data_IF_245168282065
#
_entry.id   IF_245168282065
#
_cell.length_a   1.000
_cell.length_b   1.000
_cell.length_c   1.000
_cell.angle_alpha   90.00
_cell.angle_beta   90.00
_cell.angle_gamma   90.00
#
_symmetry.space_group_name_H-M   'P 1'
#
loop_
_entity.id
_entity.type
_entity.pdbx_description
1 polymer ?
#
# COMPACT_ATOMS: atom_id res chain seq x y z
N UNK A 1 -46.23 1.20 8.08
CA UNK A 1 -46.00 0.30 7.29
C UNK A 1 -44.86 1.03 6.04
N UNK A 2 -45.63 1.87 5.69
CA UNK A 2 -45.26 2.75 4.25
C UNK A 2 -43.73 3.01 4.46
N UNK A 3 -43.61 4.11 5.79
CA UNK A 3 -42.22 4.70 6.00
C UNK A 3 -40.86 3.20 6.01
N UNK A 4 -41.32 2.32 5.95
CA UNK A 4 -40.03 1.02 6.84
C UNK A 4 -40.06 0.71 5.02
N UNK A 5 -40.95 0.28 4.25
CA UNK A 5 -40.50 -0.17 2.67
C UNK A 5 -39.37 1.27 1.76
N UNK A 6 -40.19 2.71 1.96
CA UNK A 6 -39.46 3.48 1.43
C UNK A 6 -37.95 3.61 1.62
N UNK A 7 -37.46 3.57 2.93
CA UNK A 7 -36.75 3.92 3.54
C UNK A 7 -35.71 2.62 3.17
N UNK A 8 -36.08 1.17 3.15
CA UNK A 8 -35.85 0.19 2.25
C UNK A 8 -34.93 0.17 0.73
N UNK A 9 -36.26 0.74 0.20
CA UNK A 9 -36.12 0.94 -1.19
C UNK A 9 -34.91 2.32 -1.58
N UNK A 10 -35.07 3.06 -0.49
CA UNK A 10 -33.40 4.24 -0.84
C UNK A 10 -32.26 3.61 -0.38
N UNK A 11 -32.05 2.46 0.51
CA UNK A 11 -31.09 2.23 1.36
C UNK A 11 -30.51 0.59 0.05
N UNK A 12 -31.31 0.24 -0.49
CA UNK A 12 -31.34 -0.01 -2.18
C UNK A 12 -30.95 0.51 -2.99
N UNK A 13 -30.86 1.94 -3.31
CA UNK A 13 -30.86 3.12 -4.39
C UNK A 13 -29.94 3.45 -4.57
N UNK A 14 -30.12 3.92 -3.12
CA UNK A 14 -28.62 5.15 -2.65
C UNK A 14 -27.57 4.82 -1.63
N UNK A 15 -26.32 5.00 -1.79
CA UNK A 15 -25.30 4.37 -1.26
C UNK A 15 -25.54 5.06 0.22
N UNK A 16 -25.72 4.12 1.63
CA UNK A 16 -25.46 4.68 2.65
C UNK A 16 -24.26 4.81 3.41
N UNK A 17 -24.11 6.24 4.19
CA UNK A 17 -23.10 6.38 4.65
C UNK A 17 -22.64 5.83 5.77
N UNK A 18 -22.19 4.66 5.39
CA UNK A 18 -22.21 3.56 7.06
C UNK A 18 -21.06 4.34 7.91
N UNK A 19 -20.32 4.73 8.03
CA UNK A 19 -19.12 5.47 9.10
C UNK A 19 -18.63 6.78 8.32
N UNK A 20 -18.35 7.75 8.93
CA UNK A 20 -17.17 8.46 8.22
C UNK A 20 -15.84 8.20 8.99
N UNK A 21 -14.82 8.33 8.05
CA UNK A 21 -13.65 8.44 8.65
C UNK A 21 -13.17 9.78 9.47
N UNK A 22 -12.06 9.91 10.47
CA UNK A 22 -11.99 10.90 11.26
C UNK A 22 -10.55 10.82 11.09
N UNK A 23 -9.95 11.13 10.51
CA UNK A 23 -8.18 11.34 10.46
C UNK A 23 -7.81 12.45 11.21
N UNK A 24 -8.05 13.34 10.40
CA UNK A 24 -7.91 14.93 11.51
C UNK A 24 -8.70 15.47 12.57
N UNK A 25 -8.43 15.81 13.60
CA UNK A 25 -9.08 17.05 14.35
C UNK A 25 -9.80 17.82 14.04
N UNK A 26 -10.68 18.20 14.70
CA UNK A 26 -12.05 19.60 14.00
C UNK A 26 -11.22 20.78 13.97
N UNK A 27 -10.07 21.01 14.88
CA UNK A 27 -9.82 22.22 14.85
C UNK A 27 -8.56 22.52 13.62
N UNK A 28 -8.22 21.40 12.61
CA UNK A 28 -7.48 21.96 11.37
C UNK A 28 -8.28 22.29 10.24
N UNK A 29 -9.92 22.05 9.95
CA UNK A 29 -10.56 22.54 9.15
C UNK A 29 -11.18 23.91 10.19
N UNK A 30 -9.97 25.34 10.22
CA UNK A 30 -10.52 26.67 10.69
C UNK A 30 -11.92 26.95 9.96
N UNK A 31 -12.58 27.90 10.43
CA UNK A 31 -13.37 28.65 9.25
C UNK A 31 -14.82 27.71 8.65
N UNK A 32 -14.46 26.44 8.89
CA UNK A 32 -15.88 25.40 8.00
C UNK A 32 -17.04 25.19 9.11
N UNK A 33 -17.74 25.48 8.80
CA UNK A 33 -19.27 25.45 9.91
C UNK A 33 -19.59 23.39 9.64
N UNK A 34 -20.69 22.69 10.41
CA UNK A 34 -20.50 21.91 10.42
C UNK A 34 -21.61 21.51 8.98
N UNK A 35 -22.16 22.27 8.65
CA UNK A 35 -23.36 21.93 7.08
C UNK A 35 -22.25 22.31 6.37
N UNK A 36 -21.29 23.32 6.37
CA UNK A 36 -20.04 23.55 5.36
C UNK A 36 -19.17 22.11 4.91
N UNK A 37 -18.90 21.93 5.84
CA UNK A 37 -18.00 20.28 5.56
C UNK A 37 -19.07 19.20 5.05
N UNK A 38 -20.35 19.01 5.62
CA UNK A 38 -20.93 18.36 4.89
C UNK A 38 -21.37 18.38 3.27
N UNK A 39 -21.31 19.31 3.14
CA UNK A 39 -21.60 19.80 1.81
C UNK A 39 -20.66 19.89 0.74
N UNK A 40 -19.62 20.17 1.28
CA UNK A 40 -18.32 19.84 0.93
C UNK A 40 -17.54 18.46 0.25
N UNK A 41 -17.48 17.97 1.21
CA UNK A 41 -17.36 16.32 1.62
C UNK A 41 -18.31 15.86 0.33
N UNK A 42 -19.73 15.67 0.38
CA UNK A 42 -20.77 15.09 -0.94
C UNK A 42 -20.19 15.95 -2.21
N UNK A 43 -19.79 17.26 -2.41
CA UNK A 43 -19.02 17.48 -3.48
C UNK A 43 -17.98 17.35 -4.06
N UNK A 44 -16.66 16.93 -3.20
CA UNK A 44 -15.60 15.62 -3.00
C UNK A 44 -16.24 14.16 -3.67
N UNK A 45 -16.81 13.81 -2.98
CA UNK A 45 -17.90 12.42 -3.21
C UNK A 45 -17.94 12.34 -4.83
N UNK A 46 -18.82 13.22 -5.42
CA UNK A 46 -19.77 13.57 -6.61
C UNK A 46 -18.23 13.92 -7.87
N UNK A 47 -17.56 14.57 -7.24
CA UNK A 47 -16.16 14.38 -8.29
C UNK A 47 -15.28 12.93 -8.42
N UNK A 48 -15.52 12.17 -7.50
CA UNK A 48 -14.56 11.73 -7.50
C UNK A 48 -15.64 10.05 -8.11
N UNK A 49 -16.61 10.11 -7.82
CA UNK A 49 -17.63 9.59 -8.63
C UNK A 49 -17.71 9.65 -9.89
N UNK A 50 -18.19 11.24 -10.33
CA UNK A 50 -18.11 11.26 -12.00
C UNK A 50 -17.09 11.36 -13.07
N UNK A 51 -16.14 11.30 -12.03
CA UNK A 51 -14.97 11.68 -12.78
C UNK A 51 -13.78 10.31 -12.73
N UNK A 52 -14.36 9.18 -12.29
CA UNK A 52 -13.79 7.46 -11.76
C UNK A 52 -12.99 7.61 -13.18
N UNK A 53 -13.50 7.50 -14.55
CA UNK A 53 -12.66 7.22 -15.60
C UNK A 53 -11.62 8.31 -15.83
N UNK A 54 -11.01 9.07 -15.59
CA UNK A 54 -10.78 10.43 -15.94
C UNK A 54 -9.52 10.59 -14.59
N UNK A 55 -8.60 10.44 -14.27
CA UNK A 55 -7.98 10.58 -12.81
C UNK A 55 -7.68 12.35 -13.37
N UNK A 56 -7.07 12.82 -13.93
CA UNK A 56 -6.60 14.27 -14.30
C UNK A 56 -7.59 15.41 -14.40
N UNK A 57 -8.79 14.60 -15.08
CA UNK A 57 -10.12 15.78 -14.43
C UNK A 57 -10.59 15.78 -13.37
N UNK A 58 -10.31 14.27 -12.42
CA UNK A 58 -10.74 14.61 -10.76
C UNK A 58 -9.97 15.42 -10.34
N UNK A 59 -8.62 15.04 -11.02
CA UNK A 59 -7.69 16.00 -9.25
C UNK A 59 -7.66 17.95 -10.22
N UNK A 60 -8.22 18.18 -11.22
CA UNK A 60 -8.76 19.28 -11.72
C UNK A 60 -9.62 19.90 -10.98
N UNK A 61 -10.72 19.34 -10.94
CA UNK A 61 -12.31 19.59 -10.46
C UNK A 61 -11.86 19.42 -8.84
N UNK A 62 -11.45 18.49 -7.94
CA UNK A 62 -11.25 18.69 -6.97
C UNK A 62 -10.15 19.88 -6.08
N UNK A 63 -9.23 20.49 -7.06
CA UNK A 63 -8.49 21.38 -6.91
C UNK A 63 -9.24 22.99 -7.07
N UNK A 64 -10.56 22.58 -7.90
CA UNK A 64 -10.81 23.64 -8.33
C UNK A 64 -12.30 23.94 -7.84
N UNK A 65 -12.69 23.27 -6.35
CA UNK A 65 -13.55 23.46 -6.08
C UNK A 65 -14.12 25.25 -5.34
N UNK A 66 -15.56 25.58 -5.30
CA UNK A 66 -15.62 27.01 -6.01
C UNK A 66 -15.66 27.30 -4.11
N UNK A 67 -15.01 27.25 -3.07
CA UNK A 67 -15.32 27.61 -1.51
C UNK A 67 -13.73 28.56 -1.34
N UNK A 68 -14.39 29.06 -0.45
CA UNK A 68 -13.01 30.46 0.04
C UNK A 68 -12.13 30.33 1.34
N UNK A 69 -12.22 28.86 1.82
CA UNK A 69 -11.65 28.37 2.94
C UNK A 69 -10.75 27.44 2.51
N UNK A 70 -9.86 26.88 3.27
CA UNK A 70 -8.84 25.57 2.95
C UNK A 70 -9.57 24.27 2.97
N UNK A 71 -9.67 23.28 2.02
CA UNK A 71 -10.20 22.05 2.60
C UNK A 71 -9.05 21.18 2.34
N UNK A 72 -7.97 20.95 1.92
CA UNK A 72 -7.16 19.84 1.56
C UNK A 72 -7.60 18.97 2.72
N UNK A 73 -7.12 19.21 4.07
CA UNK A 73 -7.43 17.96 5.13
C UNK A 73 -8.68 17.20 4.74
N UNK A 74 -9.76 18.27 4.16
CA UNK A 74 -11.00 17.45 4.24
C UNK A 74 -11.04 16.15 2.92
N UNK A 75 -10.10 17.12 1.90
CA UNK A 75 -10.28 16.82 0.53
C UNK A 75 -9.13 14.99 0.82
N UNK A 76 -8.27 14.98 1.48
CA UNK A 76 -7.44 13.92 2.24
C UNK A 76 -8.19 13.13 2.96
N UNK A 77 -8.89 13.28 3.95
CA UNK A 77 -9.75 12.74 4.69
C UNK A 77 -10.99 11.79 3.97
N UNK A 78 -11.67 12.49 2.93
CA UNK A 78 -12.43 11.90 2.29
C UNK A 78 -11.87 10.86 1.25
N UNK A 79 -10.76 11.25 0.62
CA UNK A 79 -10.54 10.29 -0.32
C UNK A 79 -9.90 8.83 0.20
N UNK A 80 -9.18 8.63 1.69
CA UNK A 80 -8.88 7.90 2.30
C UNK A 80 -9.95 7.14 3.21
N UNK A 81 -11.34 7.72 3.45
CA UNK A 81 -12.46 7.06 3.77
C UNK A 81 -12.74 6.25 2.31
N UNK A 82 -13.00 6.77 1.47
CA UNK A 82 -13.00 5.62 0.06
C UNK A 82 -12.42 4.59 -0.24
N UNK A 83 -11.00 4.72 0.00
CA UNK A 83 -10.16 4.13 0.17
C UNK A 83 -10.21 2.91 0.96
N UNK A 84 -10.90 3.12 2.00
CA UNK A 84 -10.50 2.23 3.78
C UNK A 84 -12.05 2.09 3.55
N UNK A 85 -13.00 2.16 2.54
CA UNK A 85 -14.70 1.75 2.96
C UNK A 85 -14.98 0.57 3.14
N UNK A 86 -15.62 -0.31 3.93
CA UNK A 86 -15.86 -1.30 4.76
C UNK A 86 -17.03 -1.58 3.65
N UNK A 87 -17.49 -2.80 3.48
CA UNK A 87 -16.81 -3.74 2.62
C UNK A 87 -15.66 -3.94 1.55
N UNK A 88 -15.93 -2.55 0.62
CA UNK A 88 -15.12 -2.37 -0.58
C UNK A 88 -15.19 -0.74 -0.87
N UNK A 89 -14.11 -0.23 -1.05
CA UNK A 89 -14.08 0.27 -1.72
C UNK A 89 -14.97 0.39 -3.26
N UNK A 90 -15.91 2.17 -3.34
CA UNK A 90 -16.67 2.26 -5.05
C UNK A 90 -16.00 1.97 -6.02
N UNK A 91 -14.33 2.41 -6.01
CA UNK A 91 -13.58 2.23 -7.17
C UNK A 91 -12.31 1.26 -6.96
N UNK A 92 -11.84 0.86 -7.75
CA UNK A 92 -10.83 0.30 -7.92
C UNK A 92 -9.14 0.88 -6.72
N UNK A 93 -8.75 0.46 -5.97
CA UNK A 93 -7.81 0.99 -4.98
C UNK A 93 -6.33 2.05 -5.73
N UNK A 94 -6.33 1.35 -6.39
CA UNK A 94 -5.78 1.64 -7.63
C UNK A 94 -5.68 3.67 -8.33
N UNK A 95 -6.89 3.97 -8.11
CA UNK A 95 -7.76 5.13 -8.78
C UNK A 95 -7.36 6.27 -7.32
N UNK A 96 -7.80 5.62 -6.20
CA UNK A 96 -7.15 6.78 -5.13
C UNK A 96 -6.30 7.14 -4.98
N UNK A 97 -5.07 6.03 -5.14
CA UNK A 97 -3.27 6.35 -5.28
C UNK A 97 -3.47 7.31 -6.88
N UNK A 98 -3.89 7.24 -7.70
CA UNK A 98 -3.23 7.80 -8.55
C UNK A 98 -3.86 9.22 -8.83
N UNK A 99 -5.46 9.53 -8.05
CA UNK A 99 -5.85 10.96 -7.85
C UNK A 99 -4.70 11.38 -6.62
N UNK A 100 -4.64 10.92 -5.56
CA UNK A 100 -3.55 11.51 -4.57
C UNK A 100 -2.18 11.72 -5.10
N UNK A 101 -1.59 11.18 -5.70
CA UNK A 101 -0.29 11.41 -7.12
C UNK A 101 -0.82 12.54 -7.60
N UNK A 102 -1.91 12.94 -8.38
CA UNK A 102 -2.08 14.07 -9.29
C UNK A 102 -2.74 15.28 -8.70
N UNK A 103 -2.66 15.28 -7.19
CA UNK A 103 -3.25 15.97 -6.56
C UNK A 103 -1.89 16.67 -5.98
N UNK A 104 -1.07 15.94 -5.23
CA UNK A 104 0.44 16.13 -4.65
C UNK A 104 0.90 16.61 -5.85
N UNK A 105 0.61 16.69 -7.35
CA UNK A 105 1.73 17.20 -7.90
C UNK A 105 0.69 18.87 -8.93
N UNK A 106 -0.41 18.69 -8.14
CA UNK A 106 -1.30 20.02 -8.39
C UNK A 106 -1.26 20.71 -7.48
N UNK A 107 -0.82 20.66 -6.04
CA UNK A 107 -1.02 20.61 -5.27
C UNK A 107 0.20 21.14 -4.35
N UNK A 108 1.27 21.12 -4.92
CA UNK A 108 2.82 20.27 -4.34
C UNK A 108 3.39 21.52 -3.09
N UNK A 109 2.88 22.81 -2.69
CA UNK A 109 3.27 23.75 -1.53
C UNK A 109 1.87 23.16 -0.55
N UNK A 110 1.24 22.43 -0.06
CA UNK A 110 0.13 22.22 0.66
C UNK A 110 -0.27 20.61 0.74
N UNK A 111 -0.98 19.84 -0.66
CA UNK A 111 -1.23 18.49 -0.45
C UNK A 111 -0.40 17.73 0.13
N UNK A 112 0.89 17.54 -0.03
CA UNK A 112 1.83 16.39 0.43
C UNK A 112 1.67 16.72 1.95
N UNK A 113 1.74 17.54 2.24
CA UNK A 113 2.05 17.75 4.09
C UNK A 113 0.85 17.09 4.38
N UNK A 114 -0.30 16.99 4.25
CA UNK A 114 -1.60 16.78 4.21
C UNK A 114 -1.48 15.30 4.55
N UNK A 115 -1.02 14.74 3.48
CA UNK A 115 -1.09 13.12 2.80
C UNK A 115 0.05 12.59 3.96
N UNK A 116 0.78 13.00 4.51
CA UNK A 116 2.23 12.87 5.48
C UNK A 116 1.10 12.53 6.90
N UNK A 117 0.35 13.80 7.41
CA UNK A 117 -0.16 14.08 8.24
C UNK A 117 -1.17 12.79 8.36
N UNK A 118 -2.08 12.58 7.28
CA UNK A 118 -2.81 11.37 7.21
C UNK A 118 -2.00 10.33 7.40
N UNK A 119 -0.94 9.94 7.05
CA UNK A 119 -0.32 8.54 7.49
C UNK A 119 0.48 8.08 8.18
N UNK A 120 0.26 9.44 8.85
CA UNK A 120 1.24 9.29 10.79
C UNK A 120 -0.44 8.88 11.35
N UNK A 121 -1.65 9.78 11.25
CA UNK A 121 -2.76 9.85 11.95
C UNK A 121 -3.28 8.45 11.79
N UNK A 122 -3.27 7.99 10.92
CA UNK A 122 -3.40 6.70 10.23
C UNK A 122 -2.48 5.66 10.83
N UNK A 123 -1.42 5.49 10.89
CA UNK A 123 -0.25 4.50 11.80
C UNK A 123 -0.20 4.75 13.47
N UNK A 124 -0.51 5.70 13.76
CA UNK A 124 -0.71 5.90 15.24
C UNK A 124 -2.02 4.97 15.51
N UNK A 125 -3.05 4.79 14.63
CA UNK A 125 -4.12 4.20 15.14
C UNK A 125 -4.08 3.04 14.72
N UNK A 126 -3.00 2.64 13.59
CA UNK A 126 -3.41 1.11 13.40
C UNK A 126 -3.93 -0.47 14.27
N UNK A 127 -3.97 -0.07 15.66
CA UNK A 127 -3.84 -1.46 16.00
C UNK A 127 -5.72 -1.47 16.37
N UNK A 128 -6.08 -0.10 16.34
CA UNK A 128 -7.83 -0.17 16.38
C UNK A 128 -8.29 -0.07 14.53
N UNK A 129 -7.36 -0.46 13.70
CA UNK A 129 -8.13 -0.05 12.22
C UNK A 129 -8.23 -1.63 12.16
N UNK A 130 -9.17 -1.66 10.92
CA UNK A 130 -9.85 -3.18 10.86
C UNK A 130 -8.15 -3.83 9.96
N UNK A 131 -8.25 -5.14 9.76
CA UNK A 131 -7.33 -5.64 8.73
C UNK A 131 -7.39 -5.50 7.46
N UNK A 132 -8.47 -5.27 7.12
CA UNK A 132 -8.97 -5.20 5.71
C UNK A 132 -8.25 -3.57 5.22
N UNK A 133 -8.84 -2.84 6.39
CA UNK A 133 -8.23 -1.50 5.76
C UNK A 133 -6.85 -1.23 6.08
N UNK A 134 -5.59 -1.93 6.91
CA UNK A 134 -4.35 -2.03 6.91
C UNK A 134 -3.99 -2.49 5.76
N UNK A 135 -4.17 -3.57 5.58
CA UNK A 135 -3.80 -4.23 3.78
C UNK A 135 -4.11 -2.87 3.17
N UNK A 136 -5.20 -2.59 2.73
CA UNK A 136 -5.13 -1.46 1.66
C UNK A 136 -4.03 -0.04 1.61
N UNK A 137 -3.89 0.29 3.34
CA UNK A 137 -3.12 1.17 3.45
C UNK A 137 -2.03 1.38 3.20
N UNK A 138 -1.32 -0.15 3.52
CA UNK A 138 0.03 -0.99 3.43
C UNK A 138 0.23 -0.93 1.89
N UNK A 139 -0.64 -1.51 1.01
CA UNK A 139 -0.81 -1.38 -0.48
C UNK A 139 -0.70 0.10 -1.33
N UNK A 140 -1.35 0.78 -0.58
CA UNK A 140 -1.30 2.10 -1.17
C UNK A 140 -0.26 3.27 -0.80
N UNK A 141 0.13 2.81 0.50
CA UNK A 141 1.72 3.54 1.24
C UNK A 141 2.89 3.17 0.27
N UNK A 142 3.06 1.78 0.14
CA UNK A 142 4.15 1.40 -0.48
C UNK A 142 3.77 1.42 -1.93
N UNK A 143 2.80 1.94 -2.61
CA UNK A 143 3.20 2.13 -4.26
C UNK A 143 2.82 3.84 -4.28
N UNK A 144 2.58 4.41 -3.20
CA UNK A 144 2.40 6.30 -3.30
C UNK A 144 4.08 6.11 -2.99
N UNK A 145 4.96 5.37 -2.15
CA UNK A 145 5.99 5.95 -2.11
C UNK A 145 7.09 5.70 -3.14
N UNK A 146 6.70 4.43 -3.78
CA UNK A 146 7.61 4.08 -5.18
C UNK A 146 6.95 5.11 -6.49
N UNK A 147 6.42 6.53 -5.98
CA UNK A 147 6.21 7.50 -7.49
C UNK A 147 6.98 8.17 -6.63
N UNK A 148 7.21 8.47 -5.39
CA UNK A 148 8.28 9.47 -4.78
C UNK A 148 9.76 9.25 -4.53
N UNK A 149 9.96 8.56 -5.04
CA UNK A 149 11.69 7.95 -4.78
C UNK A 149 11.60 7.27 -3.64
N UNK A 150 10.84 6.63 -2.78
CA UNK A 150 11.15 5.98 -1.77
C UNK A 150 11.46 7.10 -0.68
N UNK A 151 10.99 8.02 -0.59
CA UNK A 151 11.25 8.89 0.27
C UNK A 151 10.23 9.16 1.15
N UNK A 152 10.45 8.73 2.85
CA UNK A 152 9.82 9.21 3.86
C UNK A 152 10.65 9.21 5.51
N UNK A 153 10.06 9.64 6.11
CA UNK A 153 11.30 9.59 7.24
C UNK A 153 11.08 9.00 8.29
N UNK A 154 11.83 7.93 7.98
CA UNK A 154 11.55 6.19 8.63
C UNK A 154 12.41 6.69 10.03
N UNK A 155 12.93 7.72 10.27
CA UNK A 155 13.99 7.37 11.43
C UNK A 155 12.80 7.81 12.58
N UNK A 156 11.52 8.58 12.27
CA UNK A 156 10.70 8.89 13.39
C UNK A 156 9.79 7.05 13.13
N UNK A 157 9.89 6.47 13.06
CA UNK A 157 9.18 4.83 13.07
C UNK A 157 10.13 3.78 13.62
N UNK A 158 11.66 4.11 13.42
CA UNK A 158 12.56 3.55 13.78
C UNK A 158 12.67 2.61 15.20
N UNK A 159 11.42 3.18 16.48
CA UNK A 159 11.26 2.73 17.58
C UNK A 159 10.23 1.07 17.14
N UNK A 160 9.48 1.13 16.10
CA UNK A 160 8.60 0.03 15.87
C UNK A 160 9.32 -1.66 15.85
N UNK A 161 10.83 -1.36 15.54
CA UNK A 161 11.64 -2.32 15.81
C UNK A 161 11.97 -3.56 17.41
N UNK A 162 11.51 -2.42 18.40
CA UNK A 162 11.52 -2.70 19.32
C UNK A 162 10.26 -3.57 20.29
N UNK A 163 9.70 -3.32 19.18
CA UNK A 163 8.10 -4.21 19.45
C UNK A 163 7.77 -5.43 19.59
N UNK A 164 6.82 -6.17 20.08
CA UNK A 164 6.50 -7.74 19.39
C UNK A 164 6.46 -7.87 18.20
N UNK A 165 6.92 -8.96 17.56
CA UNK A 165 6.85 -8.80 15.94
C UNK A 165 5.36 -9.24 15.25
N UNK A 166 4.22 -9.42 16.47
CA UNK A 166 2.81 -9.07 15.97
C UNK A 166 2.44 -7.66 16.09
N UNK A 167 3.22 -6.52 16.57
CA UNK A 167 2.27 -5.17 16.88
C UNK A 167 2.04 -4.89 15.04
N UNK A 168 1.25 -4.29 15.21
CA UNK A 168 0.43 -3.66 14.15
C UNK A 168 1.21 -2.64 13.22
N UNK A 169 1.97 -1.91 14.32
CA UNK A 169 3.06 -0.92 13.57
C UNK A 169 4.06 -1.39 13.20
N UNK A 170 4.75 -2.25 13.61
CA UNK A 170 5.85 -3.10 13.45
C UNK A 170 5.56 -3.82 11.73
N UNK A 171 4.19 -4.53 11.99
CA UNK A 171 3.94 -5.25 10.88
C UNK A 171 3.64 -4.42 9.88
N UNK A 172 3.22 -3.54 10.25
CA UNK A 172 2.52 -2.34 8.84
C UNK A 172 4.58 -2.57 8.06
N UNK A 173 5.52 -1.50 9.24
CA UNK A 173 6.71 -1.22 8.36
C UNK A 173 7.27 -2.19 7.58
N UNK A 174 7.12 -3.51 8.21
CA UNK A 174 7.83 -4.39 7.44
C UNK A 174 7.10 -5.13 6.28
N UNK A 175 5.71 -5.13 5.75
CA UNK A 175 5.16 -4.87 4.94
C UNK A 175 5.34 -4.43 4.13
N UNK A 176 5.64 -2.90 4.58
CA UNK A 176 5.57 -1.96 3.70
C UNK A 176 6.97 -2.03 2.44
N UNK A 177 7.82 -2.37 3.73
CA UNK A 177 9.17 -2.28 3.23
C UNK A 177 9.73 -3.88 2.52
N UNK A 178 8.84 -4.45 2.33
CA UNK A 178 8.36 -5.61 1.32
C UNK A 178 8.25 -5.73 0.41
N UNK A 179 7.00 -4.81 0.08
CA UNK A 179 6.48 -4.67 -0.97
C UNK A 179 7.12 -3.71 -1.95
N UNK A 180 7.90 -2.30 -1.40
CA UNK A 180 8.65 -1.53 -2.26
C UNK A 180 10.50 -2.56 -2.12
N UNK A 181 10.45 -3.77 -2.16
CA UNK A 181 11.63 -4.24 -2.43
C UNK A 181 10.91 -4.80 -3.75
N UNK A 182 9.83 -5.38 -3.16
CA UNK A 182 9.03 -6.08 -4.76
C UNK A 182 8.98 -4.88 -5.92
N UNK A 183 8.64 -4.00 -5.44
CA UNK A 183 8.51 -2.24 -6.38
C UNK A 183 9.61 -2.06 -6.70
N UNK A 184 11.04 -2.53 -6.77
CA UNK A 184 12.16 -2.24 -6.47
C UNK A 184 13.46 -3.09 -6.48
N UNK A 185 14.51 -3.20 -5.96
CA UNK A 185 15.18 -3.81 -5.95
C UNK A 185 15.89 -3.38 -4.18
N UNK A 186 16.23 -4.47 -3.80
CA UNK A 186 16.58 -4.90 -2.07
C UNK A 186 17.73 -3.49 -1.83
N UNK A 187 18.91 -3.33 -2.57
CA UNK A 187 19.81 -2.17 -2.30
C UNK A 187 18.94 -0.78 -2.14
N UNK A 188 18.11 -0.61 -3.17
CA UNK A 188 17.68 0.35 -3.51
C UNK A 188 17.33 0.95 -1.76
N UNK A 189 16.17 0.14 -1.38
CA UNK A 189 14.79 -0.19 0.01
C UNK A 189 16.01 0.52 0.61
N UNK A 190 17.21 -0.32 1.08
CA UNK A 190 18.15 -0.58 2.11
C UNK A 190 18.25 1.39 2.44
N UNK A 191 19.06 1.63 1.00
CA UNK A 191 19.54 2.98 1.16
C UNK A 191 18.49 3.99 1.31
N UNK A 192 17.15 3.80 1.26
CA UNK A 192 15.77 4.74 1.22
C UNK A 192 15.86 4.82 3.00
N UNK A 193 16.12 4.17 3.77
CA UNK A 193 16.00 3.51 5.20
C UNK A 193 17.20 4.21 6.17
N UNK A 194 18.37 4.71 5.16
CA UNK A 194 19.75 4.77 5.97
C UNK A 194 19.74 5.87 7.05
N UNK A 195 18.82 6.57 7.23
CA UNK A 195 18.32 7.22 8.35
C UNK A 195 17.50 6.54 9.50
N UNK A 196 17.64 5.49 9.31
CA UNK A 196 16.63 4.72 10.50
C UNK A 196 17.69 3.53 10.03
N UNK A 197 18.46 3.26 10.14
CA UNK A 197 19.35 1.66 10.19
C UNK A 197 19.30 0.64 11.08
N UNK A 198 18.17 0.77 12.43
CA UNK A 198 17.74 -0.27 12.84
C UNK A 198 16.64 -1.08 11.84
N UNK A 199 16.22 -0.32 11.11
CA UNK A 199 14.67 -0.64 10.43
C UNK A 199 15.30 -1.94 9.36
N UNK A 200 16.39 -2.14 9.13
CA UNK A 200 17.50 -2.95 7.97
C UNK A 200 16.70 -4.33 8.66
N UNK A 201 16.41 -4.68 9.77
CA UNK A 201 16.72 -5.99 10.37
C UNK A 201 15.00 -6.27 10.42
N UNK A 202 14.08 -5.63 9.60
CA UNK A 202 12.51 -5.82 9.02
C UNK A 202 12.61 -5.62 7.62
N UNK A 203 13.71 -5.25 6.83
CA UNK A 203 13.76 -5.78 5.60
C UNK A 203 13.30 -7.34 5.09
N UNK A 204 12.93 -7.69 3.99
CA UNK A 204 12.70 -9.22 3.84
C UNK A 204 14.00 -9.51 3.42
N UNK A 205 14.23 -10.84 3.75
CA UNK A 205 15.29 -11.65 3.14
C UNK A 205 15.69 -11.32 1.58
N UNK A 206 17.17 -11.44 1.37
CA UNK A 206 17.67 -10.60 0.14
C UNK A 206 16.90 -11.89 -0.70
N UNK A 207 16.30 -11.66 -1.99
CA UNK A 207 16.02 -12.41 -2.68
C UNK A 207 16.79 -12.80 -3.26
N UNK A 208 16.90 -14.46 -3.72
CA UNK A 208 17.52 -15.45 -4.19
C UNK A 208 17.69 -16.67 -4.51
N UNK A 209 17.46 -17.40 -5.41
CA UNK A 209 17.02 -19.37 -4.97
C UNK A 209 17.91 -19.57 -4.17
N UNK A 210 16.68 -20.25 -2.99
CA UNK A 210 17.84 -21.41 -2.41
C UNK A 210 18.21 -22.68 -2.72
N UNK A 211 19.03 -22.49 -3.49
CA UNK A 211 19.80 -23.91 -4.27
C UNK A 211 20.07 -24.83 -3.17
N UNK A 212 19.67 -25.79 -2.52
CA UNK A 212 20.03 -26.47 -1.56
C UNK A 212 21.22 -27.46 -1.87
N UNK A 213 20.98 -27.63 -3.52
CA UNK A 213 22.58 -28.52 -3.59
C UNK A 213 23.98 -27.27 -4.24
N UNK A 214 23.96 -26.11 -3.59
CA UNK A 214 24.80 -25.06 -3.76
C UNK A 214 26.02 -25.86 -3.35
N UNK A 215 27.19 -25.86 -4.08
CA UNK A 215 28.29 -26.63 -3.14
C UNK A 215 28.81 -25.09 -2.49
N UNK A 216 28.44 -25.41 -0.84
CA UNK A 216 29.31 -24.88 0.28
C UNK A 216 30.43 -26.08 0.47
N UNK A 217 31.73 -25.60 1.31
CA UNK A 217 33.01 -26.76 0.94
C UNK A 217 32.89 -27.37 2.09
N UNK A 218 31.64 -27.22 3.12
CA UNK A 218 31.02 -27.98 3.97
C UNK A 218 30.64 -29.00 4.29
N UNK A 219 29.54 -29.44 3.54
CA UNK A 219 28.69 -30.99 2.87
C UNK A 219 29.33 -31.80 2.65
N UNK A 220 29.54 -32.83 3.54
CA UNK A 220 30.01 -34.47 2.67
C UNK A 220 29.16 -34.73 1.34
N UNK A 221 30.04 -35.25 0.68
CA UNK A 221 29.80 -35.28 -0.71
C UNK A 221 28.84 -36.44 -0.90
N UNK A 222 27.72 -36.29 -0.49
CA UNK A 222 25.81 -36.80 -0.57
C UNK A 222 25.89 -36.96 -2.23
N UNK A 223 25.06 -38.19 -2.16
CA UNK A 223 25.15 -38.97 -3.47
C UNK A 223 23.90 -37.59 -4.79
N UNK A 224 22.85 -37.36 -3.99
CA UNK A 224 22.29 -35.52 -4.01
C UNK A 224 23.07 -34.71 -4.62
N UNK A 225 24.41 -34.52 -4.24
CA UNK A 225 25.33 -33.37 -4.70
C UNK A 225 25.71 -33.91 -6.10
N UNK A 226 25.83 -35.29 -6.37
CA UNK A 226 26.86 -35.24 -7.46
C UNK A 226 25.65 -35.95 -8.48
N UNK A 227 24.06 -36.08 -8.23
CA UNK A 227 23.53 -36.44 -9.38
C UNK A 227 22.90 -34.92 -9.78
N UNK A 228 22.76 -33.66 -8.69
CA UNK A 228 22.57 -32.30 -8.98
C UNK A 228 23.48 -31.90 -9.55
N UNK A 229 25.46 -32.40 -9.51
CA UNK A 229 26.21 -31.77 -10.54
C UNK A 229 26.31 -32.30 -11.90
N UNK A 230 25.83 -33.51 -12.06
CA UNK A 230 25.54 -33.97 -13.33
C UNK A 230 24.05 -33.23 -14.26
N UNK A 231 23.15 -32.85 -13.62
CA UNK A 231 21.96 -32.51 -14.02
C UNK A 231 22.20 -31.12 -14.62
N UNK A 232 22.59 -30.40 -13.60
CA UNK A 232 23.39 -29.08 -14.24
C UNK A 232 24.18 -28.90 -15.13
N UNK A 233 25.09 -30.49 -16.00
CA UNK A 233 25.92 -30.75 -16.39
C UNK A 233 25.27 -30.89 -18.14
N UNK A 234 24.14 -31.64 -18.03
CA UNK A 234 23.23 -32.19 -19.00
C UNK A 234 22.69 -30.49 -19.05
N UNK A 235 21.97 -29.81 -18.35
CA UNK A 235 21.31 -28.49 -18.60
C UNK A 235 22.13 -27.41 -19.44
N UNK A 236 22.94 -27.20 -18.85
CA UNK A 236 24.28 -26.41 -19.13
C UNK A 236 25.16 -26.73 -20.78
N UNK A 237 24.71 -28.14 -20.80
CA UNK A 237 25.28 -28.97 -22.46
C UNK A 237 23.77 -28.48 -23.08
N UNK A 238 23.03 -28.28 -22.85
CA UNK A 238 21.93 -28.07 -23.45
C UNK A 238 21.31 -29.53 -23.72
N UNK A 239 21.54 -30.80 -23.39
CA UNK A 239 20.52 -31.93 -23.52
C UNK A 239 18.83 -31.71 -23.79
N UNK A 240 18.68 -32.83 -24.96
CA UNK A 240 17.39 -32.72 -25.21
C UNK A 240 16.26 -33.07 -24.16
N UNK A 241 15.36 -32.71 -23.43
CA UNK A 241 14.37 -33.18 -22.70
C UNK A 241 14.15 -34.57 -22.79
N UNK A 242 14.34 -35.51 -23.60
CA UNK A 242 14.16 -36.80 -23.75
C UNK A 242 15.61 -37.66 -23.34
N UNK A 243 16.57 -37.19 -23.49
CA UNK A 243 17.74 -37.11 -22.71
C UNK A 243 18.11 -37.06 -21.23
N UNK A 244 17.37 -36.17 -20.76
CA UNK A 244 17.37 -35.67 -19.51
C UNK A 244 16.55 -36.47 -18.72
N UNK A 245 15.25 -36.96 -19.39
CA UNK A 245 14.49 -37.91 -18.74
C UNK A 245 15.31 -39.23 -19.08
N UNK A 246 15.67 -39.85 -19.35
CA UNK A 246 16.10 -41.07 -19.28
C UNK A 246 17.72 -41.44 -18.42
N UNK A 247 18.01 -39.84 -18.38
CA UNK A 247 19.20 -39.87 -16.98
C UNK A 247 17.90 -40.02 -15.93
N UNK A 248 17.25 -39.42 -16.06
CA UNK A 248 16.54 -39.09 -14.52
C UNK A 248 15.56 -40.69 -14.02
N UNK A 249 15.75 -41.57 -15.38
CA UNK A 249 15.00 -43.10 -15.08
C UNK A 249 16.02 -44.05 -15.04
N UNK A 250 17.12 -43.29 -15.39
CA UNK A 250 18.77 -44.19 -15.18
C UNK A 250 19.21 -44.37 -13.39
N UNK A 251 18.99 -42.93 -13.12
CA UNK A 251 19.92 -42.42 -12.23
C UNK A 251 19.53 -42.38 -10.74
N UNK A 252 18.31 -42.21 -11.06
CA UNK A 252 17.12 -42.02 -9.77
C UNK A 252 16.07 -42.45 -9.13
N UNK A 253 15.05 -42.90 -10.57
CA UNK A 253 14.51 -44.27 -10.46
C UNK A 253 14.91 -45.20 -10.46
#
# INVERSE_FOLDING_TARGET
>A
MLKGQEKHEADMKYPQRLRRLHIFPMNKAENMQPVDRFVVEECILDVLLFFNGCRKECAFYLVSLPVSYRYEYLMAETIFSQLLLLPNPPFKPIYYTLVIIDLCKALPGAFPSVVVGAVHALFDRISNMDMECRTRLILWFSHHLSNFQFIWPWQEWSYVKDLPKWAPQRVFVQEVLEREVRLSYFEKIKQSIEDAAELEELLPPKAGPNFKFHSDESNESTDGLKLSKELIGLIRGKKSTYDIILWVEEQII
#
